data_IF_769390321848
#
_entry.id   IF_769390321848
#
_cell.length_a   1.000
_cell.length_b   1.000
_cell.length_c   1.000
_cell.angle_alpha   90.00
_cell.angle_beta   90.00
_cell.angle_gamma   90.00
#
_symmetry.space_group_name_H-M   'P 1'
#
loop_
_entity.id
_entity.type
_entity.pdbx_description
1 polymer ?
#
# COMPACT_ATOMS: atom_id res chain seq x y z
N UNK A 1 2.64 -11.81 8.97
CA UNK A 1 3.22 -10.68 9.39
C UNK A 1 1.71 -10.19 9.98
N UNK A 2 0.94 -10.31 9.02
CA UNK A 2 -0.74 -9.43 9.70
C UNK A 2 -1.20 -9.91 10.85
N UNK A 3 -0.70 -11.43 11.51
CA UNK A 3 -1.23 -12.47 12.74
C UNK A 3 -1.39 -10.99 13.86
N UNK A 4 -0.70 -10.43 14.13
CA UNK A 4 -0.92 -9.04 15.30
C UNK A 4 -2.15 -8.21 15.05
N UNK A 5 -2.36 -7.74 14.19
CA UNK A 5 -3.79 -7.08 13.60
C UNK A 5 -4.59 -7.54 13.97
N UNK A 6 -4.49 -9.01 13.24
CA UNK A 6 -6.05 -10.24 13.11
C UNK A 6 -6.40 -10.60 14.89
N UNK A 7 -4.97 -10.55 15.42
CA UNK A 7 -5.29 -11.20 16.92
C UNK A 7 -5.82 -9.98 17.81
N UNK A 8 -5.55 -8.76 17.89
CA UNK A 8 -6.03 -7.44 18.19
C UNK A 8 -7.44 -7.08 17.66
N UNK A 9 -7.99 -7.63 17.20
CA UNK A 9 -9.50 -7.05 15.98
C UNK A 9 -9.28 -6.18 15.47
N UNK A 10 -8.37 -5.49 15.46
CA UNK A 10 -7.92 -4.45 14.14
C UNK A 10 -8.49 -4.13 12.97
N UNK A 11 -9.14 -4.03 12.48
CA UNK A 11 -9.59 -3.94 10.58
C UNK A 11 -8.06 -3.45 10.16
N UNK A 12 -7.93 -3.99 9.24
CA UNK A 12 -6.96 -4.09 8.28
C UNK A 12 -6.50 -4.53 6.90
N UNK A 13 -6.14 -4.36 5.70
CA UNK A 13 -6.00 -4.61 4.66
C UNK A 13 -4.58 -4.54 4.19
N UNK A 14 -4.32 -5.02 3.79
CA UNK A 14 -2.55 -5.45 2.53
C UNK A 14 -2.33 -5.57 1.49
N UNK A 15 -1.87 -4.39 0.45
CA UNK A 15 -1.68 -5.34 -0.69
C UNK A 15 0.02 -5.35 -1.23
N UNK A 16 0.13 -6.22 -1.64
CA UNK A 16 1.55 -6.51 -2.32
C UNK A 16 1.76 -6.26 -4.30
N UNK A 17 2.76 -5.78 -4.09
CA UNK A 17 2.66 -5.02 -5.44
C UNK A 17 4.14 -5.70 -6.15
N UNK A 18 3.91 -6.62 -7.28
CA UNK A 18 4.74 -7.60 -7.83
C UNK A 18 5.68 -6.72 -8.67
N UNK A 19 7.06 -7.28 -8.42
CA UNK A 19 7.67 -6.62 -8.74
C UNK A 19 8.61 -4.84 -8.19
N UNK A 20 7.73 -4.48 -7.39
CA UNK A 20 7.48 -3.06 -7.04
C UNK A 20 8.88 -3.10 -5.73
N UNK A 21 10.01 -2.46 -5.53
CA UNK A 21 11.09 -2.78 -4.72
C UNK A 21 10.77 -1.33 -3.62
N UNK A 22 11.46 -1.37 -2.65
CA UNK A 22 11.67 -0.57 -1.71
C UNK A 22 11.68 0.97 -2.42
N UNK A 23 11.33 1.96 -1.93
CA UNK A 23 10.88 3.34 -2.73
C UNK A 23 10.15 3.33 -4.08
N UNK A 24 9.37 2.31 -3.71
CA UNK A 24 8.46 2.39 -5.40
C UNK A 24 7.81 3.13 -6.18
N UNK A 25 7.60 4.59 -4.66
CA UNK A 25 6.80 5.78 -4.80
C UNK A 25 7.50 6.86 -5.36
N UNK A 26 9.06 6.66 -4.85
CA UNK A 26 9.51 7.42 -5.31
C UNK A 26 10.21 8.64 -6.59
N UNK A 27 9.41 9.53 -7.07
CA UNK A 27 9.79 9.80 -8.65
C UNK A 27 11.10 10.16 -8.81
N UNK A 28 11.82 9.81 -10.11
CA UNK A 28 13.13 9.94 -10.13
C UNK A 28 13.95 8.59 -9.25
N UNK A 29 13.89 7.94 -8.53
CA UNK A 29 14.43 6.92 -8.09
C UNK A 29 14.89 6.13 -9.35
N UNK A 30 15.60 5.01 -9.20
CA UNK A 30 15.97 4.08 -9.70
C UNK A 30 14.66 2.82 -9.65
N UNK A 31 14.38 3.06 -8.35
CA UNK A 31 13.29 1.72 -7.98
C UNK A 31 11.73 2.16 -8.21
N UNK A 32 11.41 3.94 -8.82
CA UNK A 32 9.91 3.58 -8.86
C UNK A 32 9.67 2.64 -10.01
N UNK A 33 8.32 2.94 -9.51
CA UNK A 33 7.53 1.77 -10.46
C UNK A 33 5.74 2.46 -10.60
N UNK A 34 6.02 2.85 -11.74
CA UNK A 34 4.19 3.94 -11.73
C UNK A 34 3.11 3.39 -11.58
N UNK A 35 3.14 2.09 -12.21
CA UNK A 35 2.07 1.53 -11.83
C UNK A 35 1.86 0.75 -10.39
N UNK A 36 2.95 0.54 -9.75
CA UNK A 36 2.39 0.55 -7.61
C UNK A 36 2.01 1.48 -7.26
N UNK A 37 2.85 3.03 -7.82
CA UNK A 37 2.59 4.20 -6.86
C UNK A 37 1.40 4.53 -7.23
N UNK A 38 0.55 4.19 -8.07
CA UNK A 38 -0.62 4.99 -9.11
C UNK A 38 -1.79 3.90 -7.95
N UNK A 39 -1.45 2.30 -7.89
CA UNK A 39 -2.51 1.66 -7.50
C UNK A 39 -2.11 1.63 -5.55
N UNK A 40 -0.88 2.36 -5.23
CA UNK A 40 -0.71 2.27 -3.95
C UNK A 40 -1.77 3.57 -3.40
N UNK A 41 -1.79 5.02 -3.99
CA UNK A 41 -2.11 5.98 -4.01
C UNK A 41 -3.94 5.39 -3.84
N UNK A 42 -4.32 5.20 -5.16
CA UNK A 42 -5.58 4.47 -4.88
C UNK A 42 -6.52 3.94 -4.02
N UNK A 43 -5.53 2.85 -3.30
CA UNK A 43 -5.78 2.36 -2.29
C UNK A 43 -5.86 3.47 -1.02
N UNK A 44 -5.31 4.19 -0.86
CA UNK A 44 -4.72 5.33 0.18
C UNK A 44 -6.31 5.96 0.35
N UNK A 45 -6.42 6.74 -0.83
CA UNK A 45 -7.64 7.07 -1.09
C UNK A 45 -9.47 6.15 -1.21
N UNK A 46 -9.10 5.41 -1.49
CA UNK A 46 -10.18 4.09 -1.08
C UNK A 46 -10.52 4.00 0.82
N UNK A 47 -9.33 3.89 1.43
CA UNK A 47 -8.92 4.06 2.87
C UNK A 47 -9.47 4.66 3.35
N UNK A 48 -9.58 6.20 3.11
CA UNK A 48 -9.56 7.65 3.81
C UNK A 48 -11.24 7.86 3.16
N UNK A 49 -11.98 7.17 2.10
CA UNK A 49 -13.42 7.53 1.84
C UNK A 49 -14.03 6.37 2.85
N UNK A 50 -13.43 4.94 2.58
CA UNK A 50 -14.24 4.05 3.83
C UNK A 50 -14.58 4.75 5.35
N UNK A 51 -13.72 5.95 5.55
CA UNK A 51 -13.40 6.46 7.23
C UNK A 51 -14.05 7.58 7.40
N UNK A 52 -14.23 7.97 6.34
CA UNK A 52 -15.11 9.46 6.92
C UNK A 52 -16.44 9.41 6.79
#
# INVERSE_FOLDING_TARGET
LLNELTEAGVEHTARVYGGARHSFTVQGSRDYLEDADEKSWQAFLEFLSEKS
#
